data_IF_766649015414
#
_entry.id   IF_766649015414
#
_cell.length_a   1.000
_cell.length_b   1.000
_cell.length_c   1.000
_cell.angle_alpha   90.00
_cell.angle_beta   90.00
_cell.angle_gamma   90.00
#
_symmetry.space_group_name_H-M   'P 1'
#
loop_
_entity.id
_entity.type
_entity.pdbx_description
1 polymer ?
#
# COMPACT_ATOMS: atom_id res chain seq x y z
N UNK A 1 33.56 -27.69 -13.66
CA UNK A 1 32.16 -26.89 -13.63
C UNK A 1 32.30 -25.91 -12.94
N UNK A 2 32.21 -24.71 -13.15
CA UNK A 2 32.14 -23.53 -12.14
C UNK A 2 30.88 -23.82 -10.79
N UNK A 3 31.28 -23.94 -9.95
CA UNK A 3 29.81 -23.54 -9.19
C UNK A 3 28.95 -22.29 -9.77
N UNK A 4 27.82 -22.78 -10.17
CA UNK A 4 27.00 -21.46 -10.66
C UNK A 4 26.39 -20.89 -8.75
N UNK A 5 26.89 -19.76 -8.96
CA UNK A 5 26.06 -19.09 -7.60
C UNK A 5 24.32 -18.83 -7.60
N UNK A 6 23.95 -19.73 -7.10
CA UNK A 6 22.19 -19.96 -6.64
C UNK A 6 21.46 -18.71 -6.50
N UNK A 7 22.48 -17.65 -6.10
CA UNK A 7 21.98 -16.06 -5.88
C UNK A 7 21.95 -15.09 -6.69
N UNK A 8 22.90 -15.38 -7.42
CA UNK A 8 22.96 -14.50 -9.30
C UNK A 8 21.96 -15.45 -10.00
N UNK A 9 21.74 -16.81 -10.16
CA UNK A 9 20.82 -17.16 -11.02
C UNK A 9 19.01 -16.76 -10.72
N UNK A 10 19.07 -17.33 -9.20
CA UNK A 10 17.69 -16.55 -8.70
C UNK A 10 17.41 -15.51 -8.83
N UNK A 11 18.35 -14.78 -8.94
CA UNK A 11 18.30 -12.84 -9.19
C UNK A 11 17.90 -12.86 -10.69
N UNK A 12 18.87 -13.23 -11.87
CA UNK A 12 18.29 -12.97 -13.14
C UNK A 12 16.95 -13.79 -13.44
N UNK A 13 16.85 -15.22 -12.49
CA UNK A 13 15.22 -15.99 -13.23
C UNK A 13 14.19 -14.81 -12.19
N UNK A 14 14.66 -14.05 -11.26
CA UNK A 14 12.99 -13.14 -10.51
C UNK A 14 13.46 -11.91 -11.30
N UNK A 15 14.07 -11.40 -12.39
CA UNK A 15 14.47 -9.95 -13.10
C UNK A 15 13.53 -10.77 -14.38
N UNK A 16 13.92 -11.86 -14.90
CA UNK A 16 13.01 -11.94 -15.98
C UNK A 16 11.87 -12.63 -15.94
N UNK A 17 10.96 -12.82 -14.74
CA UNK A 17 9.52 -13.67 -14.43
C UNK A 17 9.09 -12.01 -13.86
N UNK A 18 9.46 -10.51 -13.22
CA UNK A 18 8.88 -9.27 -12.98
C UNK A 18 9.02 -9.01 -14.28
N UNK A 19 10.18 -8.96 -15.30
CA UNK A 19 9.63 -8.48 -16.58
C UNK A 19 8.79 -9.19 -17.28
N UNK A 20 8.50 -10.26 -17.38
CA UNK A 20 7.05 -11.31 -17.92
C UNK A 20 5.97 -10.85 -17.31
N UNK A 21 5.87 -10.37 -15.62
CA UNK A 21 4.57 -10.14 -15.13
C UNK A 21 4.41 -8.38 -15.11
N UNK A 22 5.23 -7.74 -16.10
CA UNK A 22 4.97 -6.14 -16.31
C UNK A 22 4.80 -6.09 -17.67
N UNK A 23 4.96 -7.03 -18.44
CA UNK A 23 5.15 -7.16 -19.93
C UNK A 23 4.20 -7.63 -20.39
N UNK A 24 2.49 -6.92 -19.80
CA UNK A 24 1.33 -7.26 -20.17
C UNK A 24 1.27 -6.55 -21.54
N UNK A 25 0.94 -7.48 -22.56
CA UNK A 25 1.10 -7.04 -23.45
C UNK A 25 -0.10 -6.00 -24.18
N UNK A 26 -0.26 -5.66 -25.76
CA UNK A 26 -0.70 -4.61 -26.14
C UNK A 26 -2.33 -4.29 -25.89
N UNK A 27 -2.91 -3.00 -25.23
CA UNK A 27 -3.74 -2.22 -24.81
C UNK A 27 -5.19 -2.58 -25.46
N UNK A 28 -5.67 -4.04 -25.54
CA UNK A 28 -6.79 -4.55 -26.22
C UNK A 28 -7.80 -4.75 -25.19
N UNK A 29 -7.65 -4.91 -24.24
CA UNK A 29 -8.03 -5.67 -23.29
C UNK A 29 -9.15 -4.83 -22.10
N UNK A 30 -10.55 -4.69 -22.95
CA UNK A 30 -11.77 -4.01 -22.24
C UNK A 30 -11.99 -4.51 -20.73
N UNK A 31 -13.09 -3.60 -20.11
CA UNK A 31 -13.53 -4.02 -18.91
C UNK A 31 -14.31 -5.88 -18.73
N UNK A 32 -13.64 -6.59 -17.96
CA UNK A 32 -14.02 -7.73 -17.81
C UNK A 32 -15.32 -7.92 -16.66
N UNK A 33 -16.43 -8.16 -16.43
CA UNK A 33 -17.03 -8.59 -15.49
C UNK A 33 -15.98 -8.68 -14.42
N UNK A 34 -16.56 -8.63 -12.98
CA UNK A 34 -15.60 -8.32 -11.99
C UNK A 34 -15.82 -9.78 -11.32
N UNK A 35 -14.66 -10.36 -10.98
CA UNK A 35 -14.41 -11.67 -10.56
C UNK A 35 -14.60 -11.85 -9.10
N UNK A 36 -14.96 -11.13 -8.73
CA UNK A 36 -15.49 -11.57 -7.08
C UNK A 36 -16.99 -11.86 -7.07
N UNK A 37 -16.56 -12.93 -6.33
CA UNK A 37 -18.26 -13.01 -5.93
C UNK A 37 -19.35 -12.35 -5.46
N UNK A 38 -20.54 -13.19 -5.69
CA UNK A 38 -21.73 -11.80 -5.45
C UNK A 38 -21.50 -10.85 -6.01
N UNK A 39 -20.66 -10.12 -7.04
CA UNK A 39 -20.22 -8.77 -7.80
C UNK A 39 -21.02 -9.58 -8.96
N UNK A 40 -21.98 -8.25 -9.17
CA UNK A 40 -22.91 -8.31 -10.59
C UNK A 40 -22.28 -6.90 -10.93
N UNK A 41 -21.23 -6.37 -10.88
CA UNK A 41 -20.52 -5.08 -11.43
C UNK A 41 -20.33 -5.31 -13.04
N UNK A 42 -20.68 -4.46 -14.17
CA UNK A 42 -20.42 -5.43 -15.27
C UNK A 42 -18.86 -5.03 -15.68
N UNK A 43 -18.27 -4.15 -14.66
CA UNK A 43 -16.89 -3.33 -15.39
C UNK A 43 -16.22 -3.83 -14.08
N UNK A 44 -15.29 -4.61 -14.65
CA UNK A 44 -13.60 -4.43 -13.79
C UNK A 44 -12.51 -3.37 -14.30
N UNK A 45 -12.04 -2.72 -13.75
CA UNK A 45 -10.83 -1.76 -14.52
C UNK A 45 -9.77 -1.90 -13.33
N UNK A 46 -9.60 -2.26 -12.28
CA UNK A 46 -8.61 -2.43 -11.38
C UNK A 46 -7.95 -3.59 -11.07
N UNK A 47 -7.10 -3.87 -11.16
CA UNK A 47 -6.43 -5.06 -10.43
C UNK A 47 -5.25 -4.76 -9.28
N UNK A 48 -4.75 -5.42 -8.29
CA UNK A 48 -3.61 -5.12 -7.24
C UNK A 48 -2.48 -5.34 -7.84
N UNK A 49 -1.52 -4.79 -8.02
CA UNK A 49 -0.06 -5.42 -7.99
C UNK A 49 0.85 -6.08 -7.12
N UNK A 50 0.24 -5.78 -5.83
CA UNK A 50 1.06 -5.91 -4.35
C UNK A 50 0.63 -7.40 -4.36
N UNK A 51 -0.95 -7.76 -4.55
CA UNK A 51 -2.13 -8.85 -3.70
C UNK A 51 -1.46 -9.94 -5.03
N UNK A 52 -1.20 -11.70 -4.35
CA UNK A 52 -1.06 -12.81 -4.96
C UNK A 52 -1.75 -12.69 -6.41
N UNK A 53 -3.14 -12.24 -6.06
CA UNK A 53 -4.20 -12.90 -6.87
C UNK A 53 -4.74 -11.91 -7.69
N UNK A 54 -4.11 -11.35 -9.03
CA UNK A 54 -4.07 -10.27 -9.11
C UNK A 54 -5.24 -10.14 -10.58
N UNK A 55 -6.14 -10.61 -9.97
CA UNK A 55 -7.49 -10.71 -11.08
C UNK A 55 -8.08 -8.81 -11.20
N UNK A 56 -8.74 -8.92 -12.23
CA UNK A 56 -9.57 -7.63 -12.62
C UNK A 56 -10.52 -7.58 -11.80
N UNK A 57 -11.21 -6.57 -10.47
CA UNK A 57 -11.67 -6.40 -10.15
C UNK A 57 -12.84 -4.93 -10.17
N UNK A 58 -13.96 -4.95 -10.13
CA UNK A 58 -14.59 -2.81 -9.87
C UNK A 58 -13.98 -2.78 -9.03
N UNK A 59 -13.86 -1.28 -8.58
CA UNK A 59 -13.41 -0.71 -8.08
C UNK A 59 -14.06 -0.23 -6.48
N UNK A 60 -15.46 -1.22 -6.30
CA UNK A 60 -16.11 -2.05 -4.95
C UNK A 60 -15.39 -2.23 -4.19
N UNK A 61 -15.40 -3.44 -4.70
CA UNK A 61 -14.57 -4.83 -4.66
C UNK A 61 -13.26 -4.57 -4.29
N UNK A 62 -12.31 -3.69 -4.82
CA UNK A 62 -11.16 -3.41 -4.81
C UNK A 62 -10.98 -2.87 -3.23
N UNK A 63 -11.84 -1.65 -3.16
CA UNK A 63 -11.78 -0.78 -1.96
C UNK A 63 -12.43 -2.16 -0.54
N UNK A 64 -13.09 -2.61 -0.61
CA UNK A 64 -13.66 -4.13 0.34
C UNK A 64 -12.29 -4.55 0.27
N UNK A 65 -12.29 -5.45 -0.62
CA UNK A 65 -10.90 -6.08 -0.16
C UNK A 65 -9.41 -6.09 0.17
N UNK A 66 -9.47 -4.42 0.15
CA UNK A 66 -8.10 -3.75 0.56
C UNK A 66 -8.23 -2.83 1.78
N UNK A 67 -9.88 -2.60 2.53
CA UNK A 67 -9.68 -1.88 3.88
C UNK A 67 -8.58 -2.24 4.74
N UNK A 68 -7.81 -3.39 5.20
CA UNK A 68 -6.51 -3.45 5.86
C UNK A 68 -5.57 -3.44 5.57
N UNK A 69 -5.20 -3.05 4.15
CA UNK A 69 -4.01 -3.05 3.12
C UNK A 69 -4.14 -2.08 2.41
N UNK A 70 -4.57 -0.79 2.78
CA UNK A 70 -4.67 0.39 2.26
C UNK A 70 -3.54 1.13 1.40
N UNK A 71 -2.61 0.58 1.64
CA UNK A 71 -0.92 1.49 0.81
C UNK A 71 -0.91 0.20 -0.33
N UNK A 72 -1.68 -1.13 -0.98
CA UNK A 72 -0.80 -1.67 -1.95
C UNK A 72 -1.82 -0.62 -3.26
N UNK A 73 -0.90 -0.85 -4.35
CA UNK A 73 -0.73 -0.04 -5.64
C UNK A 73 -1.38 -1.36 -6.49
N UNK A 74 -2.17 -0.45 -6.98
CA UNK A 74 -3.15 -0.75 -8.22
C UNK A 74 -2.90 -0.61 -9.48
N UNK A 75 -3.35 -1.42 -10.58
CA UNK A 75 -2.84 -1.18 -11.74
C UNK A 75 -4.65 -1.01 -12.39
N UNK A 76 -4.93 0.73 -12.85
CA UNK A 76 -6.55 0.62 -13.28
C UNK A 76 -6.31 0.95 -14.91
N UNK A 77 -7.39 0.85 -15.24
CA UNK A 77 -7.58 0.30 -17.19
C UNK A 77 -8.41 1.87 -16.66
N UNK A 78 -8.53 2.97 -17.25
CA UNK A 78 -8.94 4.67 -17.20
C UNK A 78 -8.77 5.07 -18.83
N UNK A 79 -9.10 5.65 -19.50
CA UNK A 79 -9.43 6.43 -20.78
C UNK A 79 -8.40 5.86 -21.93
N UNK A 80 -8.94 4.78 -22.04
CA UNK A 80 -7.89 3.59 -22.82
C UNK A 80 -6.75 3.43 -22.74
N UNK A 81 -6.04 3.80 -21.49
CA UNK A 81 -5.06 3.15 -20.69
C UNK A 81 -5.00 2.87 -19.53
N UNK A 82 -3.63 1.52 -19.29
CA UNK A 82 -3.28 1.19 -17.86
C UNK A 82 -2.55 2.63 -17.24
N UNK A 83 -2.80 2.66 -15.82
CA UNK A 83 -2.31 3.56 -15.29
C UNK A 83 -1.91 2.81 -13.96
N UNK A 84 -0.46 3.13 -13.41
CA UNK A 84 -0.78 2.35 -11.86
C UNK A 84 -0.89 3.80 -11.02
N UNK A 85 -1.43 3.32 -9.68
CA UNK A 85 -2.75 4.78 -9.09
C UNK A 85 -2.40 3.66 -7.49
N UNK A 86 -2.74 4.68 -6.58
CA UNK A 86 -2.92 4.34 -5.40
C UNK A 86 -3.99 4.05 -4.88
N UNK A 87 -4.75 3.23 -4.07
CA UNK A 87 -5.70 2.74 -3.73
C UNK A 87 -7.32 4.19 -2.89
N UNK A 88 -6.10 5.35 -3.04
CA UNK A 88 -7.03 7.03 -2.88
C UNK A 88 -7.71 7.32 -4.13
N UNK A 89 -7.06 7.08 -5.42
CA UNK A 89 -7.25 7.04 -7.00
C UNK A 89 -8.78 6.68 -7.15
N UNK A 90 -8.91 5.62 -6.33
CA UNK A 90 -10.98 5.18 -6.48
C UNK A 90 -11.26 5.31 -5.13
N UNK A 91 -11.09 6.04 -4.53
CA UNK A 91 -11.72 6.49 -3.20
C UNK A 91 -11.43 5.84 -1.75
N UNK A 92 -10.42 5.46 -2.01
CA UNK A 92 -9.94 4.08 -0.76
C UNK A 92 -9.29 5.61 0.35
N UNK A 93 -9.90 5.74 1.67
CA UNK A 93 -10.16 6.73 2.99
C UNK A 93 -9.54 5.41 4.19
N UNK A 94 -8.70 6.10 4.72
CA UNK A 94 -8.10 5.19 5.60
C UNK A 94 -8.71 5.96 7.13
N UNK A 95 -9.59 5.15 8.00
CA UNK A 95 -10.21 5.48 9.49
C UNK A 95 -9.11 5.30 10.20
N UNK A 96 -8.72 6.16 11.21
CA UNK A 96 -8.03 5.91 12.19
C UNK A 96 -8.79 5.35 13.60
N UNK A 97 -9.41 5.46 13.60
CA UNK A 97 -9.90 5.55 15.60
C UNK A 97 -11.09 4.64 15.53
N UNK A 98 -12.00 4.78 14.04
CA UNK A 98 -13.28 3.58 13.96
C UNK A 98 -13.34 2.29 13.14
N UNK A 99 -13.89 1.35 13.83
CA UNK A 99 -14.09 0.80 12.81
C UNK A 99 -14.87 0.50 11.81
N UNK A 100 -14.49 0.36 10.81
CA UNK A 100 -15.43 0.52 9.34
C UNK A 100 -17.28 -0.28 9.90
N UNK A 101 -18.04 -0.65 10.66
CA UNK A 101 -18.96 -1.11 11.23
C UNK A 101 -19.52 -0.30 12.14
N UNK A 102 -18.57 0.75 12.92
CA UNK A 102 -19.09 1.99 13.47
C UNK A 102 -18.39 3.23 13.41
N UNK A 103 -18.48 4.04 12.19
CA UNK A 103 -18.02 5.40 11.35
C UNK A 103 -17.66 6.22 12.41
N UNK A 104 -16.93 6.83 12.64
CA UNK A 104 -16.76 8.43 13.14
C UNK A 104 -18.19 9.08 12.94
N UNK A 105 -18.76 9.36 14.00
CA UNK A 105 -19.89 10.24 13.60
C UNK A 105 -19.26 11.76 12.87
N UNK A 106 -18.27 12.23 13.54
CA UNK A 106 -17.18 13.59 13.32
C UNK A 106 -16.09 13.11 12.19
N UNK A 107 -16.15 12.41 11.21
CA UNK A 107 -14.87 12.44 10.79
C UNK A 107 -14.42 14.29 10.53
N UNK A 108 -12.95 14.33 10.25
CA UNK A 108 -12.19 15.36 10.21
C UNK A 108 -11.00 14.92 8.97
N UNK A 109 -11.77 15.12 7.62
CA UNK A 109 -10.91 14.63 6.34
C UNK A 109 -9.63 15.16 5.77
N UNK A 110 -8.24 14.45 5.71
CA UNK A 110 -7.22 14.81 5.23
C UNK A 110 -6.51 14.65 3.74
N UNK A 111 -7.24 15.37 2.62
CA UNK A 111 -7.04 14.68 1.71
C UNK A 111 -5.71 14.22 1.28
N UNK A 112 -4.13 14.82 1.49
CA UNK A 112 -2.82 15.01 1.35
C UNK A 112 -2.26 14.45 2.66
N UNK A 113 -2.09 13.33 2.52
CA UNK A 113 -1.46 12.59 3.87
C UNK A 113 -0.35 11.63 3.18
N UNK A 114 0.90 11.64 3.48
CA UNK A 114 2.06 10.98 3.19
C UNK A 114 2.50 9.96 4.36
N UNK A 115 2.30 8.71 3.66
CA UNK A 115 2.36 6.81 4.73
C UNK A 115 4.13 6.97 3.60
N UNK A 116 5.04 6.41 4.54
CA UNK A 116 6.18 6.24 3.95
C UNK A 116 6.40 4.85 4.49
N UNK A 117 5.89 3.87 3.65
CA UNK A 117 6.62 2.30 3.89
C UNK A 117 7.93 2.02 3.50
N UNK A 118 7.86 0.37 3.19
CA UNK A 118 9.23 -0.17 2.82
C UNK A 118 9.36 -0.12 1.35
N UNK A 119 8.19 -0.07 0.94
CA UNK A 119 8.00 -0.43 -0.65
C UNK A 119 8.21 1.42 -1.07
N UNK A 120 7.30 2.04 -0.76
CA UNK A 120 7.59 3.39 -1.47
C UNK A 120 6.78 4.35 -0.44
N UNK A 121 6.57 5.47 -0.62
CA UNK A 121 5.88 6.63 0.12
C UNK A 121 4.36 6.85 -0.83
N UNK A 122 3.48 6.57 0.08
CA UNK A 122 1.95 6.71 -0.68
C UNK A 122 1.30 7.61 -0.73
N UNK A 123 0.83 8.29 -1.28
CA UNK A 123 -0.49 9.59 -0.97
C UNK A 123 -1.81 8.97 -0.21
N UNK A 124 -2.16 8.95 0.61
CA UNK A 124 -3.23 8.46 1.24
C UNK A 124 -4.18 10.04 1.40
N UNK A 125 -5.32 9.15 1.54
CA UNK A 125 -6.72 10.08 2.10
C UNK A 125 -6.73 9.35 3.89
N UNK A 126 -7.18 10.53 4.92
CA UNK A 126 -7.12 9.87 5.94
C UNK A 126 -8.53 10.76 6.77
N UNK A 127 -9.12 9.70 7.36
CA UNK A 127 -10.45 10.62 8.52
C UNK A 127 -9.16 10.25 9.50
N UNK A 128 -9.70 11.25 10.56
CA UNK A 128 -9.33 11.90 12.09
C UNK A 128 -10.39 11.72 12.66
N UNK A 129 -10.40 10.85 13.92
CA UNK A 129 -11.86 11.79 14.58
C UNK A 129 -11.97 12.82 15.52
N UNK A 130 -13.22 13.40 14.84
CA UNK A 130 -13.11 14.72 15.24
C UNK A 130 -13.77 14.42 16.60
N UNK A 131 -14.51 13.40 16.58
CA UNK A 131 -15.22 13.16 18.40
C UNK A 131 -14.78 13.00 19.48
N UNK A 132 -13.53 13.23 19.54
CA UNK A 132 -13.30 13.11 20.79
C UNK A 132 -12.69 11.79 21.83
N UNK A 133 -13.47 10.66 21.35
CA UNK A 133 -12.57 9.48 21.18
C UNK A 133 -11.36 9.13 21.02
N UNK A 134 -10.77 9.75 20.13
CA UNK A 134 -9.32 9.17 19.37
C UNK A 134 -8.34 10.40 19.86
N UNK A 135 -8.08 11.06 21.06
CA UNK A 135 -7.47 12.19 21.42
C UNK A 135 -6.85 13.03 20.31
N UNK A 136 -5.32 12.95 20.21
CA UNK A 136 -4.70 14.13 19.61
C UNK A 136 -4.58 13.32 18.03
N UNK A 137 -4.19 13.96 16.86
CA UNK A 137 -4.11 13.51 15.88
C UNK A 137 -2.91 12.66 15.54
N UNK A 138 -2.12 13.15 16.00
CA UNK A 138 -0.51 11.83 16.43
C UNK A 138 -0.63 10.68 17.74
N UNK A 139 -1.98 10.87 18.66
CA UNK A 139 -2.25 9.29 19.36
C UNK A 139 -3.09 8.59 17.81
N UNK A 140 -4.09 9.45 17.65
CA UNK A 140 -4.86 8.32 16.11
C UNK A 140 -4.35 7.69 15.21
N UNK A 141 -2.77 8.48 14.82
CA UNK A 141 -1.56 7.93 13.94
C UNK A 141 -1.16 6.52 14.87
N UNK A 142 -0.36 6.85 16.13
CA UNK A 142 0.01 5.81 16.53
C UNK A 142 -0.69 4.85 17.34
N UNK A 143 -2.05 4.67 17.44
CA UNK A 143 -3.10 3.60 17.86
C UNK A 143 -3.57 2.57 16.23
N UNK A 144 -3.22 3.79 15.15
CA UNK A 144 -3.17 2.70 13.73
C UNK A 144 -2.04 2.58 13.20
N UNK A 145 -1.22 2.20 14.22
CA UNK A 145 0.33 1.55 13.67
C UNK A 145 1.11 2.76 12.64
N UNK A 146 0.58 3.95 12.80
CA UNK A 146 1.33 4.89 12.13
C UNK A 146 2.54 5.90 12.75
N UNK A 147 3.73 6.36 12.98
CA UNK A 147 4.37 6.93 13.42
C UNK A 147 4.13 8.08 13.09
N UNK A 148 3.93 9.36 13.53
CA UNK A 148 3.69 10.80 12.83
C UNK A 148 5.22 10.91 13.07
N UNK A 149 5.33 11.96 12.14
CA UNK A 149 6.50 12.25 11.33
C UNK A 149 6.82 13.93 12.45
N UNK A 150 5.88 14.23 12.80
CA UNK A 150 5.34 15.89 13.65
C UNK A 150 4.15 15.79 14.75
N UNK A 151 4.36 16.09 15.98
CA UNK A 151 2.95 15.78 16.84
C UNK A 151 1.99 16.73 16.84
N UNK A 152 2.55 18.00 16.34
CA UNK A 152 1.92 19.11 16.35
C UNK A 152 0.82 19.31 15.33
N UNK A 153 1.12 18.66 13.65
CA UNK A 153 0.20 19.00 12.99
C UNK A 153 1.08 18.19 11.80
N UNK A 154 0.92 16.82 11.77
CA UNK A 154 1.04 15.28 10.75
C UNK A 154 0.58 15.83 9.84
N UNK A 155 1.66 15.70 8.65
CA UNK A 155 1.12 15.60 7.45
C UNK A 155 1.98 14.24 6.77
N UNK A 156 2.63 13.55 7.85
CA UNK A 156 3.15 12.49 6.80
C UNK A 156 3.40 11.28 8.34
N UNK A 157 3.61 9.86 8.12
CA UNK A 157 3.92 9.07 8.92
C UNK A 157 4.43 7.94 8.13
N UNK A 158 5.37 7.35 9.02
CA UNK A 158 6.14 6.07 8.43
C UNK A 158 5.29 4.56 8.93
N UNK A 159 5.60 3.90 8.00
CA UNK A 159 4.42 2.77 8.66
C UNK A 159 5.09 2.04 9.98
N UNK A 160 4.65 0.63 10.47
CA UNK A 160 5.01 0.29 11.36
C UNK A 160 5.65 -0.79 10.78
N UNK A 161 5.78 -1.48 9.72
CA UNK A 161 6.65 -2.06 8.91
C UNK A 161 7.94 -1.38 8.21
N UNK A 162 7.86 -0.54 8.36
CA UNK A 162 9.04 0.26 7.98
C UNK A 162 10.01 0.93 8.84
N UNK A 163 9.59 1.15 10.32
CA UNK A 163 9.73 1.89 11.29
C UNK A 163 10.45 0.02 12.32
N UNK A 164 9.99 -0.92 12.45
CA UNK A 164 11.00 -2.04 12.84
C UNK A 164 11.93 -2.64 11.82
N UNK A 165 11.76 -2.17 10.23
CA UNK A 165 12.88 -2.62 9.23
C UNK A 165 14.45 -2.13 9.59
N UNK A 166 14.16 -0.15 10.08
CA UNK A 166 14.65 0.83 9.96
C UNK A 166 15.43 0.34 11.46
N UNK A 167 15.17 -0.05 12.71
CA UNK A 167 15.65 -0.41 13.64
C UNK A 167 16.61 -1.46 14.06
N UNK A 168 16.62 -2.50 13.06
CA UNK A 168 16.95 -3.75 13.02
C UNK A 168 18.31 -3.69 12.00
N UNK A 169 18.69 -2.27 11.41
CA UNK A 169 19.90 -1.99 10.95
C UNK A 169 20.90 -1.31 11.83
N UNK A 170 20.74 -0.98 13.13
CA UNK A 170 21.38 -0.43 14.06
C UNK A 170 23.10 -1.38 14.37
N UNK A 171 23.08 -2.54 14.06
CA UNK A 171 24.18 -3.69 14.61
C UNK A 171 25.05 -4.02 13.86
N UNK A 172 25.68 -3.34 12.85
CA UNK A 172 26.50 -3.59 11.82
C UNK A 172 27.64 -2.62 11.97
N UNK A 173 27.89 -1.46 12.39
CA UNK A 173 29.22 -0.91 12.52
C UNK A 173 29.45 -0.69 13.67
N UNK A 174 30.68 -1.84 14.17
CA UNK A 174 31.90 -1.51 14.70
C UNK A 174 32.60 -2.96 15.25
N UNK A 175 33.67 -3.50 14.36
CA UNK A 175 35.21 -4.12 14.87
C UNK A 175 35.65 -4.40 13.68
N UNK A 176 36.56 -3.65 13.49
CA UNK A 176 38.31 -3.59 12.70
C UNK A 176 38.99 -2.60 13.19
N UNK A 177 39.49 -2.72 14.60
CA UNK A 177 40.49 -1.98 15.31
C UNK A 177 41.04 -3.24 16.46
N UNK A 178 41.87 -3.50 17.07
CA UNK A 178 43.26 -3.56 16.55
C UNK A 178 43.69 -5.02 16.56
N UNK A 179 45.01 -5.88 15.97
CA UNK A 179 45.96 -6.70 16.49
C UNK A 179 47.38 -6.16 16.34
N UNK A 180 47.36 -6.18 18.01
CA UNK A 180 48.99 -6.05 18.30
C UNK A 180 49.44 -7.63 18.03
#
# INVERSE_FOLDING_TARGET
MPGMDLGEFLQDLLCEAVLELNDQGPDTDVPRQCTQRDCTSPLAYSRCLDCHAAEFICDNCMLQSHAHIPLHQIQRYHNGRFSTVGLKNIGMRIALTHLPCDPCPIPVPENHFIIVDTDRAHNVAIDFCGCGKGGTRAEQLVAARLYPCSYERPRAAISFRMAITASGRRSRSSSRASSD
#
